data_IF_320739990801
#
_entry.id   IF_320739990801
#
_cell.length_a   1.000
_cell.length_b   1.000
_cell.length_c   1.000
_cell.angle_alpha   90.00
_cell.angle_beta   90.00
_cell.angle_gamma   90.00
#
_symmetry.space_group_name_H-M   'P 1'
#
loop_
_entity.id
_entity.type
_entity.pdbx_description
1 polymer ?
#
# COMPACT_ATOMS: atom_id res chain seq x y z
N UNK A 1 3.16 -9.39 34.58
CA UNK A 1 3.96 -8.49 34.25
C UNK A 1 3.03 -7.45 34.34
N UNK A 2 3.18 -6.24 35.40
CA UNK A 2 2.47 -5.33 35.94
C UNK A 2 2.30 -4.14 34.11
N UNK A 3 1.16 -3.67 34.64
CA UNK A 3 0.56 -2.64 33.33
C UNK A 3 1.10 -1.38 34.08
N UNK A 4 1.64 -0.75 33.16
CA UNK A 4 1.72 0.93 33.56
C UNK A 4 0.47 1.77 33.63
N UNK A 5 -0.75 1.63 33.22
CA UNK A 5 -1.87 2.12 32.87
C UNK A 5 -1.51 3.26 31.59
N UNK A 6 -0.74 3.02 30.74
CA UNK A 6 -0.25 4.49 30.11
C UNK A 6 -1.79 4.96 28.96
N UNK A 7 -2.10 3.98 28.68
CA UNK A 7 -3.77 4.69 27.84
C UNK A 7 -3.32 3.76 26.54
N UNK A 8 -1.95 3.91 26.35
CA UNK A 8 -1.77 3.93 24.47
C UNK A 8 -2.73 2.92 23.93
N UNK A 9 -2.96 1.44 24.43
CA UNK A 9 -3.48 0.45 23.89
C UNK A 9 -5.41 1.11 23.56
N UNK A 10 -5.83 2.33 23.93
CA UNK A 10 -7.04 2.65 23.87
C UNK A 10 -7.03 4.01 22.72
N UNK A 11 -5.81 3.68 22.64
CA UNK A 11 -5.92 5.38 21.47
C UNK A 11 -6.40 5.22 19.76
N UNK A 12 -6.99 3.54 19.75
CA UNK A 12 -7.36 3.31 18.54
C UNK A 12 -6.23 3.29 17.06
N UNK A 13 -5.24 3.43 17.91
CA UNK A 13 -4.19 3.30 16.93
C UNK A 13 -3.67 1.66 16.23
N UNK A 14 -3.44 1.55 15.44
CA UNK A 14 -3.28 0.29 14.25
C UNK A 14 -1.43 -0.16 15.24
N UNK A 15 -0.82 0.41 15.60
CA UNK A 15 0.59 0.32 16.15
C UNK A 15 0.71 1.07 17.07
N UNK A 16 0.50 0.59 18.51
CA UNK A 16 1.14 1.46 19.48
C UNK A 16 2.26 0.74 20.97
N UNK A 17 3.30 1.85 21.39
CA UNK A 17 4.59 1.67 22.25
C UNK A 17 3.59 1.09 23.32
N UNK A 18 4.37 -0.24 23.77
CA UNK A 18 4.10 -0.58 25.61
C UNK A 18 5.00 -0.45 26.20
N UNK A 19 5.59 0.59 27.34
CA UNK A 19 6.06 -0.03 28.25
C UNK A 19 6.08 -0.85 29.04
N UNK A 20 5.31 -1.47 29.50
CA UNK A 20 5.32 -2.96 30.23
C UNK A 20 5.79 -3.84 29.12
N UNK A 21 6.08 -3.97 28.04
CA UNK A 21 6.65 -5.19 27.18
C UNK A 21 7.77 -4.34 26.97
N UNK A 22 8.17 -3.21 26.88
CA UNK A 22 9.14 -2.40 26.32
C UNK A 22 9.25 -2.83 24.96
N UNK A 23 8.16 -2.52 24.12
CA UNK A 23 7.98 -2.65 22.50
C UNK A 23 6.66 -2.01 21.87
N UNK A 24 6.59 -2.23 20.69
CA UNK A 24 5.52 -1.37 19.62
C UNK A 24 4.78 -3.13 19.71
N UNK A 25 3.42 -2.72 19.87
CA UNK A 25 2.46 -3.80 19.90
C UNK A 25 1.73 -3.74 18.46
N UNK A 26 1.46 -3.97 17.39
CA UNK A 26 0.90 -3.77 16.40
C UNK A 26 -0.57 -4.34 17.02
N UNK A 27 -1.34 -4.12 16.33
CA UNK A 27 -3.00 -4.81 16.63
C UNK A 27 -3.30 -5.48 15.26
N UNK A 28 -3.41 -6.80 15.58
CA UNK A 28 -4.29 -7.12 13.67
C UNK A 28 -5.53 -7.19 13.61
N UNK A 29 -6.18 -5.67 13.98
CA UNK A 29 -7.08 -5.34 13.21
C UNK A 29 -6.81 -5.50 11.94
N UNK A 30 -7.53 -5.82 10.77
CA UNK A 30 -7.68 -5.99 9.21
C UNK A 30 -7.45 -4.89 8.93
N UNK A 31 -6.62 -3.77 9.08
CA UNK A 31 -7.30 -2.77 8.22
C UNK A 31 -6.78 -2.91 6.55
N UNK A 32 -8.44 -3.56 6.01
CA UNK A 32 -8.06 -3.66 4.81
C UNK A 32 -8.22 -2.39 3.92
N UNK A 33 -6.72 -2.09 3.94
CA UNK A 33 -6.68 -1.04 2.66
C UNK A 33 -7.44 -1.65 1.74
N UNK A 34 -8.09 -1.74 1.43
CA UNK A 34 -9.49 -0.73 0.13
C UNK A 34 -8.23 -0.02 -0.83
N UNK A 35 -7.22 -1.01 -1.46
CA UNK A 35 -7.12 -0.42 -2.52
C UNK A 35 -7.94 -0.37 -3.33
N UNK A 36 -8.91 0.56 -3.40
CA UNK A 36 -10.13 0.76 -4.82
C UNK A 36 -8.98 0.69 -6.09
N UNK A 37 -8.90 -0.53 -6.40
CA UNK A 37 -8.29 -0.99 -7.73
C UNK A 37 -9.29 -0.47 -8.37
N UNK A 38 -9.73 0.79 -8.95
CA UNK A 38 -10.81 1.20 -10.07
C UNK A 38 -10.34 0.34 -11.03
N UNK A 39 -11.78 -0.61 -11.13
CA UNK A 39 -11.65 -1.60 -11.97
C UNK A 39 -11.31 -1.42 -13.51
N UNK A 40 -10.48 -0.59 -13.75
CA UNK A 40 -10.60 0.53 -15.75
C UNK A 40 -10.83 -0.92 -16.73
N UNK A 41 -11.15 -2.11 -16.32
CA UNK A 41 -11.38 -3.23 -17.38
C UNK A 41 -10.20 -3.35 -18.28
N UNK A 42 -10.27 -3.63 -19.25
CA UNK A 42 -9.29 -3.96 -20.40
C UNK A 42 -8.77 -2.94 -20.98
N UNK A 43 -7.32 -2.85 -20.65
CA UNK A 43 -5.98 -1.93 -20.84
C UNK A 43 -6.61 -0.99 -22.49
N UNK A 44 -6.61 -2.27 -23.25
CA UNK A 44 -6.58 -2.34 -24.68
C UNK A 44 -7.88 -0.84 -25.27
N UNK A 45 -7.18 0.70 -26.14
CA UNK A 45 -7.79 1.62 -26.11
C UNK A 45 -8.02 2.64 -25.24
N UNK A 46 -7.64 2.68 -23.89
CA UNK A 46 -7.43 3.38 -22.67
C UNK A 46 -5.77 4.43 -23.11
N UNK A 47 -6.39 5.90 -23.33
CA UNK A 47 -5.49 6.85 -23.91
C UNK A 47 -3.77 6.41 -23.22
N UNK A 48 -3.96 6.37 -22.27
CA UNK A 48 -2.47 6.25 -21.05
C UNK A 48 -1.88 4.79 -21.63
N UNK A 49 -2.62 4.08 -21.94
CA UNK A 49 -2.29 2.75 -22.30
C UNK A 49 -1.55 2.64 -23.54
N UNK A 50 -2.39 3.25 -24.76
CA UNK A 50 -1.87 3.53 -25.94
C UNK A 50 -0.93 4.47 -26.05
N UNK A 51 -0.19 5.65 -25.19
CA UNK A 51 0.60 6.55 -25.03
C UNK A 51 1.86 5.18 -24.90
N UNK A 52 1.56 4.58 -23.81
CA UNK A 52 2.50 3.71 -23.32
C UNK A 52 3.28 2.75 -24.09
N UNK A 53 2.27 2.47 -24.94
CA UNK A 53 2.15 0.75 -25.77
C UNK A 53 3.22 1.69 -27.26
N UNK A 54 2.78 2.92 -27.68
CA UNK A 54 3.47 3.16 -28.78
C UNK A 54 4.92 3.83 -28.48
N UNK A 55 5.30 4.62 -26.90
CA UNK A 55 6.52 4.74 -26.55
C UNK A 55 7.49 3.32 -26.55
N UNK A 56 7.03 2.16 -26.03
CA UNK A 56 7.99 0.69 -25.91
C UNK A 56 8.00 0.55 -27.39
N UNK A 57 7.33 0.37 -28.25
CA UNK A 57 7.10 0.25 -29.90
C UNK A 57 8.65 1.18 -30.05
N UNK A 58 8.70 2.54 -29.85
CA UNK A 58 9.67 3.11 -30.27
C UNK A 58 10.81 3.05 -29.89
N UNK A 59 10.80 2.53 -28.84
CA UNK A 59 12.25 2.25 -27.69
C UNK A 59 12.54 1.06 -28.14
N UNK A 60 11.49 -0.01 -28.75
CA UNK A 60 12.51 -0.98 -29.59
C UNK A 60 12.88 -1.11 -30.73
N UNK A 61 12.18 -0.26 -31.40
CA UNK A 61 12.96 0.23 -32.87
C UNK A 61 14.57 0.63 -32.78
N UNK A 62 14.53 1.87 -32.16
CA UNK A 62 15.60 2.74 -31.41
C UNK A 62 16.78 1.48 -30.81
N UNK A 63 16.30 0.61 -30.67
CA UNK A 63 17.54 -0.46 -29.98
C UNK A 63 18.33 -1.49 -31.20
N UNK A 64 16.91 -1.49 -32.19
CA UNK A 64 17.49 -2.66 -33.37
C UNK A 64 18.14 -1.71 -34.64
N UNK A 65 18.29 -0.35 -34.47
CA UNK A 65 18.72 0.35 -35.53
C UNK A 65 20.40 1.23 -35.00
#
# INVERSE_FOLDING_TARGET
>A
MDCFDCGNCKQDEAMYYCPAKNDFVILEKPVVVEREKVYQGWKKGAPEYEKRRRKIRQNEMEKIG
#
